data_IF_921097716275
#
_entry.id   IF_921097716275
#
_cell.length_a   1.000
_cell.length_b   1.000
_cell.length_c   1.000
_cell.angle_alpha   90.00
_cell.angle_beta   90.00
_cell.angle_gamma   90.00
#
_symmetry.space_group_name_H-M   'P 1'
#
loop_
_entity.id
_entity.type
_entity.pdbx_description
1 polymer ?
#
# COMPACT_ATOMS: atom_id res chain seq x y z
N UNK A 1 33.07 60.89 -29.61
CA UNK A 1 33.92 59.85 -29.38
C UNK A 1 33.67 58.51 -29.71
N UNK A 2 32.31 58.73 -29.63
CA UNK A 2 31.68 57.05 -30.35
C UNK A 2 31.61 56.76 -32.11
N UNK A 3 31.86 57.67 -32.54
CA UNK A 3 31.16 58.04 -33.83
C UNK A 3 32.59 57.53 -34.74
N UNK A 4 34.00 57.62 -34.16
CA UNK A 4 35.02 57.85 -34.46
C UNK A 4 35.63 56.22 -34.63
N UNK A 5 34.79 55.51 -34.30
CA UNK A 5 35.00 53.89 -34.08
C UNK A 5 34.30 53.51 -35.36
N UNK A 6 33.83 53.80 -36.10
CA UNK A 6 32.96 53.19 -36.89
C UNK A 6 33.26 53.90 -38.15
N UNK A 7 33.53 54.96 -38.25
CA UNK A 7 34.07 55.71 -39.61
C UNK A 7 34.90 56.43 -39.27
N UNK A 8 35.96 56.46 -40.46
CA UNK A 8 36.91 57.09 -40.80
C UNK A 8 36.73 58.69 -41.19
N UNK A 9 38.07 59.62 -41.25
CA UNK A 9 37.50 60.33 -41.79
C UNK A 9 37.16 61.32 -43.15
N UNK A 10 36.96 60.52 -43.98
CA UNK A 10 36.78 59.92 -45.08
C UNK A 10 35.35 59.64 -45.22
N UNK A 11 34.70 59.14 -44.30
CA UNK A 11 33.57 58.46 -44.07
C UNK A 11 33.40 56.71 -44.25
N UNK A 12 34.67 56.63 -44.67
CA UNK A 12 34.69 54.75 -44.95
C UNK A 12 34.50 54.30 -43.53
N UNK A 13 33.48 53.02 -43.53
CA UNK A 13 33.67 52.37 -42.95
C UNK A 13 35.21 51.44 -41.96
N UNK A 14 35.38 51.65 -40.77
CA UNK A 14 36.36 50.66 -40.23
C UNK A 14 35.67 49.25 -40.02
N UNK A 15 35.82 48.75 -40.71
CA UNK A 15 35.99 46.84 -40.50
C UNK A 15 36.25 46.12 -39.25
N UNK A 16 37.19 46.99 -38.40
CA UNK A 16 37.59 46.70 -37.21
C UNK A 16 37.11 46.61 -36.04
N UNK A 17 36.35 47.77 -36.18
CA UNK A 17 35.46 48.52 -34.99
C UNK A 17 34.46 47.73 -35.34
N UNK A 18 33.89 47.57 -36.24
CA UNK A 18 32.22 47.13 -36.53
C UNK A 18 32.50 45.30 -35.91
N UNK A 19 33.81 44.50 -36.67
CA UNK A 19 34.01 43.31 -36.22
C UNK A 19 34.42 42.94 -34.62
N UNK A 20 34.51 43.91 -33.84
CA UNK A 20 35.02 44.07 -32.49
C UNK A 20 33.52 43.95 -31.71
N UNK A 21 32.52 45.26 -32.19
CA UNK A 21 31.49 45.07 -31.81
C UNK A 21 30.24 43.47 -32.07
N UNK A 22 30.47 42.93 -33.26
CA UNK A 22 29.99 42.18 -33.35
C UNK A 22 30.67 40.23 -32.64
N UNK A 23 31.64 40.59 -32.64
CA UNK A 23 32.52 39.54 -31.37
C UNK A 23 32.36 39.89 -29.92
N UNK A 24 31.59 41.08 -29.34
CA UNK A 24 31.49 41.57 -28.41
C UNK A 24 29.90 40.83 -27.71
N UNK A 25 29.12 41.26 -29.19
CA UNK A 25 27.99 40.72 -28.64
C UNK A 25 27.73 38.77 -28.82
N UNK A 26 28.69 38.64 -29.44
CA UNK A 26 28.88 36.87 -29.51
C UNK A 26 28.95 36.18 -28.46
N UNK A 27 30.29 37.37 -27.97
CA UNK A 27 30.76 36.74 -26.73
C UNK A 27 29.64 36.63 -25.10
N UNK A 28 28.68 37.82 -25.40
CA UNK A 28 27.74 38.36 -24.53
C UNK A 28 26.33 36.71 -24.71
N UNK A 29 25.88 36.57 -25.81
CA UNK A 29 25.20 35.39 -26.02
C UNK A 29 25.91 34.35 -25.69
N UNK A 30 27.35 33.50 -26.02
CA UNK A 30 27.61 32.66 -25.23
C UNK A 30 27.46 32.36 -23.77
N UNK A 31 27.93 33.64 -23.01
CA UNK A 31 27.77 33.89 -22.14
C UNK A 31 26.19 33.60 -21.10
N UNK A 32 25.18 34.07 -21.82
CA UNK A 32 23.94 33.99 -21.66
C UNK A 32 23.53 32.59 -21.56
N UNK A 33 23.87 31.90 -22.66
CA UNK A 33 23.82 30.44 -23.10
C UNK A 33 24.57 29.35 -21.98
N UNK A 34 25.68 29.74 -21.57
CA UNK A 34 26.46 29.21 -21.01
C UNK A 34 25.87 29.10 -19.46
N UNK A 35 25.06 30.02 -18.61
CA UNK A 35 24.44 30.65 -17.64
C UNK A 35 23.23 29.70 -17.91
N UNK A 36 22.15 30.07 -18.85
CA UNK A 36 21.28 29.06 -18.93
C UNK A 36 21.30 27.59 -19.44
N UNK A 37 22.23 27.09 -19.36
CA UNK A 37 22.74 25.43 -19.68
C UNK A 37 22.64 25.19 -18.62
N UNK A 38 23.41 25.85 -17.51
CA UNK A 38 24.18 25.69 -16.27
C UNK A 38 22.59 25.45 -15.01
N UNK A 39 22.08 26.76 -15.31
CA UNK A 39 20.45 26.70 -14.46
C UNK A 39 19.88 25.62 -15.48
N UNK A 40 19.69 25.00 -15.76
CA UNK A 40 18.73 24.49 -16.76
C UNK A 40 19.43 22.81 -16.18
N UNK A 41 20.36 22.52 -16.40
CA UNK A 41 20.72 21.65 -16.05
C UNK A 41 20.83 21.33 -14.48
N UNK A 42 21.09 22.48 -13.66
CA UNK A 42 20.62 21.91 -11.96
C UNK A 42 19.40 21.87 -11.81
N UNK A 43 18.30 22.75 -12.84
CA UNK A 43 16.62 22.03 -12.40
C UNK A 43 16.04 20.52 -12.71
N UNK A 44 17.30 19.96 -13.74
CA UNK A 44 16.84 19.16 -14.21
C UNK A 44 16.90 18.01 -13.08
N UNK A 45 18.43 18.51 -12.42
CA UNK A 45 19.17 17.27 -11.65
C UNK A 45 18.34 17.38 -10.31
N UNK A 46 17.67 18.68 -10.23
CA UNK A 46 16.81 18.86 -8.55
C UNK A 46 15.83 17.52 -9.17
N UNK A 47 14.61 18.06 -10.19
CA UNK A 47 14.06 17.27 -10.30
C UNK A 47 14.13 15.65 -10.73
N UNK A 48 15.18 15.29 -10.61
CA UNK A 48 15.63 14.42 -10.73
C UNK A 48 15.67 13.45 -9.31
N UNK A 49 16.33 14.45 -8.75
CA UNK A 49 16.45 13.92 -6.95
C UNK A 49 15.46 13.93 -6.54
N UNK A 50 14.63 14.50 -6.46
CA UNK A 50 13.07 14.64 -6.14
C UNK A 50 12.60 13.32 -6.27
N UNK A 51 12.74 13.23 -7.76
CA UNK A 51 11.80 11.60 -8.15
C UNK A 51 12.22 10.86 -7.58
N UNK A 52 13.97 10.48 -7.70
CA UNK A 52 14.26 9.55 -7.29
C UNK A 52 14.08 9.19 -5.72
N UNK A 53 14.22 10.17 -5.10
CA UNK A 53 13.64 10.32 -3.46
C UNK A 53 12.15 9.73 -3.12
N UNK A 54 11.71 10.87 -4.23
CA UNK A 54 9.75 10.28 -3.94
C UNK A 54 10.12 8.44 -4.23
N UNK A 55 10.47 7.89 -5.68
CA UNK A 55 10.23 6.34 -5.72
C UNK A 55 10.98 5.68 -4.61
N UNK A 56 11.80 6.19 -3.83
CA UNK A 56 12.63 5.25 -3.18
C UNK A 56 12.04 5.05 -1.95
N UNK A 57 10.85 6.42 -1.03
CA UNK A 57 10.58 6.43 -0.15
C UNK A 57 9.19 5.48 -0.68
N UNK A 58 8.68 5.51 -1.72
CA UNK A 58 7.31 4.59 -2.27
C UNK A 58 7.83 3.41 -2.23
N UNK A 59 9.06 2.53 -2.79
CA UNK A 59 9.42 1.86 -2.52
C UNK A 59 9.79 0.86 -1.29
N UNK A 60 10.56 1.74 -0.50
CA UNK A 60 10.91 1.87 1.26
C UNK A 60 9.26 1.55 1.88
N UNK A 61 8.50 2.19 1.26
CA UNK A 61 6.80 1.85 2.28
C UNK A 61 5.98 0.35 1.34
N UNK A 62 6.14 0.34 0.19
CA UNK A 62 5.85 -1.16 -0.49
C UNK A 62 6.58 -2.64 0.46
N UNK A 63 7.65 -1.87 0.78
CA UNK A 63 8.50 -3.15 1.40
C UNK A 63 7.74 -3.38 2.87
N UNK A 64 7.76 -2.41 3.49
CA UNK A 64 7.13 -2.72 4.84
C UNK A 64 5.75 -3.37 4.47
N UNK A 65 5.02 -2.46 4.00
CA UNK A 65 3.52 -3.01 4.08
C UNK A 65 3.67 -4.56 3.44
N UNK A 66 4.90 -5.32 2.26
CA UNK A 66 4.98 -6.40 2.27
C UNK A 66 5.05 -7.01 3.21
N UNK A 67 6.09 -6.90 4.27
CA UNK A 67 7.00 -7.67 5.61
C UNK A 67 5.58 -7.54 6.32
N UNK A 68 5.07 -6.74 6.60
CA UNK A 68 3.67 -6.35 7.68
C UNK A 68 2.38 -7.07 7.24
N UNK A 69 2.45 -7.22 5.88
CA UNK A 69 1.28 -7.91 5.33
C UNK A 69 1.64 -9.74 5.89
N UNK A 70 2.89 -10.18 5.20
CA UNK A 70 3.40 -11.83 5.23
C UNK A 70 3.23 -11.77 7.04
N UNK A 71 3.59 -11.10 7.69
CA UNK A 71 3.61 -11.40 9.31
C UNK A 71 2.19 -11.57 9.65
N UNK A 72 1.45 -10.42 9.37
CA UNK A 72 -0.06 -10.60 9.69
C UNK A 72 -1.31 -12.28 9.24
N UNK A 73 -0.56 -11.76 8.01
CA UNK A 73 -1.41 -13.51 7.19
C UNK A 73 -0.63 -14.77 8.09
N UNK A 74 0.62 -14.81 8.47
CA UNK A 74 1.19 -15.86 8.83
C UNK A 74 0.49 -15.86 10.38
N UNK A 75 0.60 -15.00 11.61
CA UNK A 75 0.00 -15.24 12.13
C UNK A 75 -1.50 -15.19 12.39
N UNK A 76 -2.62 -15.11 11.74
CA UNK A 76 -3.61 -15.20 11.14
C UNK A 76 -3.85 -17.05 11.24
N UNK A 77 -3.13 -17.63 10.35
CA UNK A 77 -2.74 -18.87 9.76
C UNK A 77 -2.59 -20.10 11.21
N UNK A 78 -1.61 -19.03 11.89
CA UNK A 78 -0.95 -19.66 13.03
C UNK A 78 -2.49 -19.80 14.22
N UNK A 79 -3.47 -18.89 14.37
CA UNK A 79 -3.83 -18.44 15.15
C UNK A 79 -5.27 -19.56 14.68
N UNK A 80 -5.30 -19.67 13.47
CA UNK A 80 -6.77 -20.96 13.05
C UNK A 80 -6.10 -22.13 13.51
N UNK A 81 -4.63 -22.81 13.15
CA UNK A 81 -4.42 -23.84 13.45
C UNK A 81 -4.35 -24.44 15.08
N UNK A 82 -4.21 -23.21 15.76
CA UNK A 82 -4.20 -23.62 17.44
C UNK A 82 -5.82 -23.49 17.68
N UNK A 83 -6.63 -22.87 17.19
CA UNK A 83 -7.70 -22.87 17.54
C UNK A 83 -8.98 -24.04 17.65
N UNK A 84 -9.52 -24.44 18.84
CA UNK A 84 -10.20 -25.70 18.88
C UNK A 84 -11.31 -25.93 17.36
N UNK A 85 -11.59 -27.18 17.23
CA UNK A 85 -12.63 -27.85 15.65
C UNK A 85 -14.06 -27.41 16.55
N UNK A 86 -14.81 -26.95 15.59
CA UNK A 86 -16.02 -26.62 16.27
C UNK A 86 -16.99 -27.71 15.48
N UNK A 87 -17.86 -28.78 15.92
CA UNK A 87 -18.53 -29.24 15.32
C UNK A 87 -19.96 -28.37 15.56
N UNK A 88 -20.47 -28.43 14.26
CA UNK A 88 -21.92 -27.35 14.46
C UNK A 88 -22.77 -28.36 14.75
N UNK A 89 -23.91 -28.50 15.58
CA UNK A 89 -24.71 -29.12 16.10
C UNK A 89 -25.74 -29.15 15.04
N UNK A 90 -26.22 -30.76 14.89
CA UNK A 90 -26.98 -30.77 13.62
C UNK A 90 -28.36 -30.16 13.65
N UNK A 91 -28.74 -29.44 12.59
CA UNK A 91 -30.56 -29.14 13.07
C UNK A 91 -31.11 -30.34 12.82
N UNK A 92 -32.46 -30.18 14.00
CA UNK A 92 -32.93 -31.01 14.20
C UNK A 92 -34.34 -30.59 14.13
N UNK A 93 -35.26 -31.25 12.90
CA UNK A 93 -36.66 -30.96 13.10
C UNK A 93 -37.87 -31.39 14.07
N UNK A 94 -38.09 -30.39 14.97
CA UNK A 94 -39.41 -30.91 15.97
C UNK A 94 -40.39 -31.24 15.44
N UNK A 95 -41.11 -29.92 14.58
CA UNK A 95 -41.99 -30.44 13.96
C UNK A 95 -42.58 -30.12 12.99
N UNK A 96 -44.07 -29.96 12.19
CA UNK A 96 -44.42 -29.41 11.27
C UNK A 96 -45.75 -29.30 11.32
N UNK A 97 -45.69 -28.16 11.41
CA UNK A 97 -47.50 -26.98 11.46
C UNK A 97 -47.68 -26.51 10.01
N UNK A 98 -48.80 -27.50 9.57
CA UNK A 98 -49.78 -27.10 8.60
C UNK A 98 -50.27 -25.32 8.66
N UNK A 99 -50.24 -24.67 7.67
CA UNK A 99 -51.03 -23.48 8.16
C UNK A 99 -51.09 -23.22 6.40
N UNK A 100 -52.30 -22.17 6.57
CA UNK A 100 -53.00 -21.78 4.80
C UNK A 100 -52.30 -21.78 4.15
N UNK A 101 -51.22 -20.75 4.54
CA UNK A 101 -50.29 -20.60 3.28
C UNK A 101 -48.91 -21.37 3.19
N UNK A 102 -48.53 -22.75 3.34
CA UNK A 102 -47.77 -23.15 3.91
C UNK A 102 -47.60 -24.18 5.16
N UNK A 103 -46.41 -24.95 5.00
CA UNK A 103 -45.64 -25.44 6.28
C UNK A 103 -44.74 -24.77 7.39
N UNK A 104 -45.08 -24.56 8.34
CA UNK A 104 -44.05 -24.02 9.31
C UNK A 104 -43.32 -25.16 10.01
N UNK A 105 -41.99 -25.07 9.65
CA UNK A 105 -41.19 -26.69 10.70
C UNK A 105 -40.18 -25.53 11.59
N UNK A 106 -40.49 -26.33 12.33
CA UNK A 106 -39.87 -25.97 14.10
C UNK A 106 -38.74 -26.78 13.84
N UNK A 107 -37.53 -26.11 13.93
CA UNK A 107 -36.16 -26.26 13.46
C UNK A 107 -35.83 -25.84 14.85
N UNK A 108 -34.87 -26.91 15.94
CA UNK A 108 -33.84 -26.46 16.81
C UNK A 108 -32.55 -27.65 16.43
N UNK A 109 -31.49 -26.16 16.87
CA UNK A 109 -30.15 -27.44 16.56
C UNK A 109 -29.43 -27.72 18.00
N UNK A 110 -28.68 -28.84 17.72
CA UNK A 110 -28.12 -29.49 18.60
C UNK A 110 -26.98 -28.80 19.46
N UNK A 111 -26.35 -28.21 20.64
CA UNK A 111 -25.34 -27.48 20.98
C UNK A 111 -24.13 -27.70 20.36
N UNK A 112 -23.50 -26.53 20.23
CA UNK A 112 -21.87 -26.61 19.20
C UNK A 112 -21.31 -27.54 20.37
N UNK A 113 -20.73 -28.78 19.74
CA UNK A 113 -19.58 -29.51 20.27
C UNK A 113 -17.83 -28.65 20.20
N UNK A 114 -17.04 -27.99 21.07
CA UNK A 114 -16.02 -27.82 20.95
C UNK A 114 -14.76 -28.73 21.34
N UNK A 115 -14.38 -29.54 19.86
CA UNK A 115 -12.77 -30.56 20.26
C UNK A 115 -12.20 -29.49 20.09
N UNK A 116 -11.05 -29.75 21.82
CA UNK A 116 -10.17 -29.28 21.49
C UNK A 116 -9.20 -29.88 20.68
N UNK A 117 -8.12 -28.92 19.42
CA UNK A 117 -7.46 -29.11 18.71
C UNK A 117 -6.18 -30.23 19.21
N UNK A 118 -6.18 -31.21 18.06
CA UNK A 118 -5.59 -32.78 18.25
C UNK A 118 -3.92 -32.63 17.88
N UNK A 119 -3.26 -30.92 18.27
CA UNK A 119 -1.77 -30.75 18.35
C UNK A 119 -1.35 -31.76 19.92
N UNK A 120 -0.84 -32.65 20.17
CA UNK A 120 0.17 -33.10 20.93
C UNK A 120 0.99 -31.89 21.66
N UNK A 121 0.91 -31.55 22.79
CA UNK A 121 1.56 -30.26 23.71
C UNK A 121 0.24 -29.60 23.15
N UNK A 122 0.25 -29.47 24.99
CA UNK A 122 -0.88 -27.64 25.38
C UNK A 122 -0.43 -26.66 24.98
N UNK A 123 -0.32 -25.63 23.86
CA UNK A 123 -0.10 -24.99 23.79
C UNK A 123 -0.94 -23.86 24.88
N UNK A 124 0.05 -23.83 25.41
CA UNK A 124 -0.03 -22.38 27.24
C UNK A 124 -0.79 -21.51 26.52
N UNK A 125 -2.33 -21.26 27.31
CA UNK A 125 -2.65 -20.14 26.91
C UNK A 125 -2.10 -18.76 26.26
N UNK A 126 -1.13 -18.73 26.90
CA UNK A 126 -0.80 -17.86 26.60
C UNK A 126 0.24 -17.82 25.39
N UNK A 127 0.85 -18.48 25.14
CA UNK A 127 1.67 -18.36 23.67
C UNK A 127 0.13 -18.71 22.32
N UNK A 128 -1.18 -18.79 22.72
CA UNK A 128 -2.26 -18.37 21.57
C UNK A 128 -2.63 -16.68 22.04
N UNK A 129 -2.27 -16.48 23.41
CA UNK A 129 -2.72 -14.89 23.40
C UNK A 129 -1.76 -13.97 22.75
N UNK A 130 -0.36 -14.49 22.71
CA UNK A 130 1.29 -14.11 22.22
C UNK A 130 1.11 -13.66 20.59
N UNK A 131 0.17 -14.97 19.93
CA UNK A 131 -0.26 -14.45 18.61
C UNK A 131 -1.56 -13.55 18.20
N UNK A 132 -2.20 -13.91 19.07
CA UNK A 132 -3.58 -12.57 19.40
C UNK A 132 -2.66 -11.40 19.50
N UNK A 133 -1.81 -11.33 20.06
CA UNK A 133 -1.28 -9.88 20.55
C UNK A 133 -0.61 -9.26 19.50
N UNK A 134 0.07 -10.12 18.85
CA UNK A 134 1.07 -10.33 17.50
C UNK A 134 0.24 -10.15 16.25
N UNK A 135 -1.08 -10.80 16.04
CA UNK A 135 -1.98 -10.39 15.13
C UNK A 135 -2.24 -9.07 15.09
N UNK A 136 -2.90 -8.75 16.20
CA UNK A 136 -3.47 -7.27 16.50
C UNK A 136 -2.52 -6.41 16.35
N UNK A 137 -1.35 -6.12 16.62
CA UNK A 137 -0.37 -5.21 16.45
C UNK A 137 0.16 -5.01 14.81
N UNK A 138 0.20 -6.27 14.12
CA UNK A 138 0.55 -6.22 13.08
C UNK A 138 -0.23 -5.56 11.94
N UNK A 139 -2.05 -6.19 12.61
CA UNK A 139 -3.36 -5.31 11.47
C UNK A 139 -3.37 -4.03 11.98
N UNK A 140 -3.00 -3.21 13.16
CA UNK A 140 -3.41 -2.48 13.62
C UNK A 140 -2.09 -1.02 12.70
N UNK A 141 -0.98 -1.60 12.66
CA UNK A 141 0.48 -1.30 11.71
C UNK A 141 -0.15 -0.93 10.19
N UNK A 142 -1.05 -2.07 9.59
CA UNK A 142 -1.20 -2.11 8.31
C UNK A 142 -2.00 -0.85 8.03
N UNK A 143 -3.43 -0.69 8.78
CA UNK A 143 -4.26 0.15 9.37
C UNK A 143 -4.01 1.80 9.19
N UNK A 144 -2.82 1.75 10.22
CA UNK A 144 -2.14 3.38 10.11
C UNK A 144 -0.93 3.31 8.69
N UNK A 145 -0.79 2.50 7.69
CA UNK A 145 0.24 2.22 6.83
C UNK A 145 -1.05 2.92 5.38
N UNK A 146 -2.79 2.19 5.50
CA UNK A 146 -3.47 2.74 4.89
C UNK A 146 -4.18 3.82 5.04
N UNK A 147 -4.82 3.90 6.50
CA UNK A 147 -5.07 5.18 6.95
C UNK A 147 -6.11 5.35 6.45
N UNK A 148 -7.29 6.42 6.56
CA UNK A 148 -8.64 7.06 6.57
C UNK A 148 -8.51 7.92 5.19
N UNK A 149 -8.16 7.32 3.66
CA UNK A 149 -8.01 8.03 2.82
C UNK A 149 -9.56 8.90 2.04
N UNK A 150 -8.97 10.00 1.48
CA UNK A 150 -10.01 10.78 1.21
C UNK A 150 -10.55 10.64 0.01
N UNK A 151 -9.71 9.72 -0.69
CA UNK A 151 -10.82 9.10 -1.81
C UNK A 151 -11.55 7.78 -1.57
N UNK A 152 -10.92 6.97 -0.52
CA UNK A 152 -11.88 5.62 0.00
C UNK A 152 -11.48 4.47 -0.91
N UNK A 153 -10.08 4.74 -1.61
CA UNK A 153 -9.29 2.83 -1.79
C UNK A 153 -9.33 1.90 -1.80
N UNK A 154 -8.67 2.80 -0.10
CA UNK A 154 -8.07 1.87 1.21
C UNK A 154 -9.01 1.26 2.26
N UNK A 155 -10.64 1.83 1.84
CA UNK A 155 -11.15 1.41 2.79
C UNK A 155 -11.82 -0.08 2.80
N UNK A 156 -11.48 -0.75 1.65
CA UNK A 156 -11.86 -1.96 1.34
C UNK A 156 -10.52 -3.15 1.88
N UNK A 157 -9.28 -2.41 1.94
CA UNK A 157 -8.78 -3.21 2.73
C UNK A 157 -8.97 -3.02 4.35
N UNK A 158 -9.09 -1.78 4.66
CA UNK A 158 -9.28 -1.22 6.16
C UNK A 158 -10.05 -2.18 6.51
N UNK A 159 -11.54 -2.10 6.10
CA UNK A 159 -12.22 -3.58 6.12
C UNK A 159 -12.07 -5.08 6.50
N UNK A 160 -11.67 -5.48 5.79
CA UNK A 160 -10.90 -6.84 5.62
C UNK A 160 -10.38 -7.10 6.94
N UNK A 161 -9.31 -5.95 7.38
CA UNK A 161 -8.54 -6.15 8.79
C UNK A 161 -9.44 -6.11 9.70
N UNK A 162 -10.50 -5.38 9.95
CA UNK A 162 -11.18 -5.14 11.09
C UNK A 162 -12.04 -6.22 11.24
N UNK A 163 -12.52 -6.97 10.06
CA UNK A 163 -13.29 -8.15 10.18
C UNK A 163 -12.75 -9.00 10.58
N UNK A 164 -10.99 -9.20 10.05
CA UNK A 164 -10.45 -10.53 10.61
C UNK A 164 -9.60 -10.06 11.87
N UNK A 165 -9.49 -9.19 12.66
CA UNK A 165 -9.03 -9.11 13.89
C UNK A 165 -10.20 -8.77 15.00
N UNK A 166 -11.58 -8.18 14.73
CA UNK A 166 -12.70 -8.59 15.46
C UNK A 166 -12.96 -9.76 15.52
N UNK A 167 -12.95 -10.93 14.56
CA UNK A 167 -13.07 -12.43 14.53
C UNK A 167 -12.31 -13.15 15.55
N UNK A 168 -10.98 -12.34 15.59
CA UNK A 168 -9.85 -13.47 16.40
C UNK A 168 -10.12 -13.01 17.60
N UNK A 169 -10.65 -11.57 17.84
CA UNK A 169 -10.65 -10.96 19.05
C UNK A 169 -11.90 -11.75 19.88
N UNK A 170 -13.05 -11.84 19.29
CA UNK A 170 -14.24 -12.70 19.48
C UNK A 170 -14.21 -13.49 19.84
N UNK A 171 -12.85 -15.03 19.72
CA UNK A 171 -12.36 -16.01 19.61
C UNK A 171 -13.49 -16.89 18.46
N UNK A 172 -13.61 -15.80 17.53
CA UNK A 172 -14.84 -17.04 16.20
C UNK A 172 -13.71 -17.63 15.24
N UNK A 173 -12.38 -17.65 15.59
CA UNK A 173 -12.02 -18.50 14.23
C UNK A 173 -11.58 -19.54 14.92
N UNK A 174 -12.44 -20.75 14.21
CA UNK A 174 -11.83 -22.26 14.12
C UNK A 174 -11.41 -22.67 13.29
N UNK A 175 -10.68 -24.11 13.98
CA UNK A 175 -9.32 -24.84 12.65
C UNK A 175 -10.29 -25.28 11.24
N UNK A 176 -11.33 -25.40 11.23
CA UNK A 176 -12.28 -25.58 10.34
C UNK A 176 -12.79 -24.74 10.01
N UNK A 177 -13.22 -23.67 10.17
CA UNK A 177 -13.52 -22.34 9.09
C UNK A 177 -13.22 -21.82 8.26
N UNK A 178 -13.44 -22.58 7.39
CA UNK A 178 -13.76 -22.61 5.73
C UNK A 178 -13.57 -20.83 5.61
N UNK A 179 -14.47 -19.99 6.19
CA UNK A 179 -14.30 -18.54 5.97
C UNK A 179 -13.67 -17.91 6.43
N UNK A 180 -12.83 -17.88 7.72
CA UNK A 180 -11.96 -17.22 7.70
C UNK A 180 -10.78 -17.79 7.11
N UNK A 181 -10.53 -18.68 6.77
CA UNK A 181 -9.58 -19.04 5.72
C UNK A 181 -9.79 -18.04 4.15
N UNK A 182 -10.88 -18.30 3.98
CA UNK A 182 -11.13 -17.75 2.91
C UNK A 182 -10.86 -15.90 2.46
N UNK A 183 -11.47 -15.13 3.64
CA UNK A 183 -10.98 -13.93 4.20
C UNK A 183 -9.67 -13.58 4.10
N UNK A 184 -8.91 -14.78 4.85
CA UNK A 184 -7.18 -14.43 4.70
C UNK A 184 -6.89 -13.89 3.34
N UNK A 185 -7.67 -15.39 2.64
CA UNK A 185 -6.92 -15.30 1.23
C UNK A 185 -7.71 -13.70 0.31
N UNK A 186 -8.64 -13.93 0.41
CA UNK A 186 -9.01 -12.41 0.25
C UNK A 186 -8.70 -11.12 0.23
N UNK A 187 -8.25 -11.10 1.43
CA UNK A 187 -7.64 -9.84 1.88
C UNK A 187 -5.76 -9.84 1.77
N UNK A 188 -5.45 -10.64 1.47
CA UNK A 188 -3.89 -11.32 0.80
C UNK A 188 -3.65 -10.78 -0.66
N UNK A 189 -4.98 -11.41 -1.29
CA UNK A 189 -5.05 -10.73 -2.83
C UNK A 189 -5.49 -9.65 -3.16
N UNK A 190 -6.64 -9.10 -2.33
CA UNK A 190 -6.32 -7.80 -2.68
C UNK A 190 -5.16 -6.79 -1.93
N UNK A 191 -4.66 -6.93 -0.86
CA UNK A 191 -3.19 -6.15 -1.01
C UNK A 191 -2.08 -6.80 -1.88
N UNK A 192 -1.96 -7.92 -2.73
CA UNK A 192 -0.96 -7.65 -3.75
C UNK A 192 -1.50 -6.97 -5.00
N UNK A 193 -2.61 -7.24 -5.00
CA UNK A 193 -3.19 -6.40 -6.34
C UNK A 193 -2.76 -4.85 -6.29
N UNK A 194 -3.36 -3.97 -4.72
CA UNK A 194 -3.25 -2.99 -4.78
C UNK A 194 -1.30 -2.46 -4.55
N UNK A 195 -0.33 -3.29 -3.90
CA UNK A 195 1.14 -3.21 -3.99
C UNK A 195 1.64 -3.26 -5.58
N UNK A 196 1.27 -4.19 -6.42
CA UNK A 196 1.35 -3.94 -7.74
C UNK A 196 0.77 -2.76 -8.84
N UNK A 197 -0.41 -2.33 -7.98
CA UNK A 197 -0.65 -0.75 -8.56
C UNK A 197 0.71 -0.01 -8.53
N UNK A 198 0.56 0.07 -6.93
CA UNK A 198 1.14 1.16 -6.22
C UNK A 198 3.48 0.58 -6.78
N UNK A 199 3.41 -0.11 -7.29
CA UNK A 199 4.76 -0.52 -7.57
C UNK A 199 4.94 0.05 -8.99
N UNK A 200 3.84 -0.20 -9.55
CA UNK A 200 4.03 0.20 -11.30
C UNK A 200 3.75 1.67 -11.24
N UNK A 201 3.11 2.57 -10.51
CA UNK A 201 3.25 4.35 -9.94
C UNK A 201 4.92 4.49 -9.85
N UNK A 202 5.20 3.68 -8.88
CA UNK A 202 6.74 4.02 -7.73
C UNK A 202 7.59 3.97 -9.00
N UNK A 203 7.57 2.91 -10.20
CA UNK A 203 8.57 2.74 -11.58
C UNK A 203 8.51 3.93 -12.56
N UNK A 204 6.85 4.55 -12.51
CA UNK A 204 7.04 5.43 -13.15
C UNK A 204 7.34 6.95 -12.79
N UNK A 205 7.81 7.05 -11.48
CA UNK A 205 7.98 7.99 -10.98
C UNK A 205 6.87 9.05 -10.81
N UNK A 206 5.39 8.55 -10.92
CA UNK A 206 4.38 9.06 -10.16
C UNK A 206 3.80 9.63 -8.96
#
# INVERSE_FOLDING_TARGET
>A
MLPGIFYDHNGEIIWSGVSALISLIAAIMVLIGVIMNVCTQRKIAKQQIEANLKAKARIDWITKVRDETADFVTNCLLYIEYSPIIEIGKPVVNGLTPTSDGVVIDVSSEPDHHEPSKYEDVIEDKEKENIRVHLNNSGNRLMLYFGPDAEGENEEIVQYLETIIEKVNAGKFYKNDTNSRKIIVEFRNKIRGYLKKEWDKAKQGK
#
